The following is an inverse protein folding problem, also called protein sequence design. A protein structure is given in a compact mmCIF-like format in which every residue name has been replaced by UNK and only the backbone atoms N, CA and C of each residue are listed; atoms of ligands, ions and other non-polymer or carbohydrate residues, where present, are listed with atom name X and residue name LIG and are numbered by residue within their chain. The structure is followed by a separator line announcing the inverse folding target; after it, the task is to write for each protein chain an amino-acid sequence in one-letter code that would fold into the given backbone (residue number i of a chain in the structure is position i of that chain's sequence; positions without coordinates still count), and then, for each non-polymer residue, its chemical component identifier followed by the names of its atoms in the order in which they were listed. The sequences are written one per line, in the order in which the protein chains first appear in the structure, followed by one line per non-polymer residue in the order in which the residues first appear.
data_IF_705492178825
#
_entry.id   IF_705492178825
#
_cell.length_a   1.000
_cell.length_b   1.000
_cell.length_c   1.000
_cell.angle_alpha   90.00
_cell.angle_beta   90.00
_cell.angle_gamma   90.00
#
_symmetry.space_group_name_H-M   'P 1'
#
loop_
_entity.id
_entity.type
_entity.pdbx_description
1 polymer ?
#
# COMPACT_ATOMS: atom_id res chain seq x y z
N UNK A 1 42.88 -19.43 25.08
CA UNK A 1 41.44 -19.05 25.34
C UNK A 1 41.39 -18.58 23.82
N UNK A 2 39.82 -18.73 23.49
CA UNK A 2 39.04 -18.67 21.91
C UNK A 2 38.99 -16.72 21.92
N UNK A 3 39.52 -16.27 20.86
CA UNK A 3 39.17 -15.01 20.48
C UNK A 3 37.93 -14.90 19.60
N UNK A 4 36.93 -14.16 20.92
CA UNK A 4 35.75 -14.68 20.28
C UNK A 4 35.19 -13.26 19.97
N UNK A 5 35.67 -12.29 18.57
CA UNK A 5 35.32 -11.21 18.59
C UNK A 5 33.95 -11.28 17.63
N UNK A 6 33.08 -11.36 18.68
CA UNK A 6 31.23 -11.19 18.14
C UNK A 6 31.50 -9.80 17.78
N UNK A 7 31.49 -9.58 16.30
CA UNK A 7 30.83 -8.81 15.48
C UNK A 7 29.28 -8.75 15.01
N UNK A 8 28.49 -7.64 15.12
CA UNK A 8 27.17 -7.96 15.25
C UNK A 8 26.53 -8.14 14.27
N UNK A 9 26.17 -9.57 14.17
CA UNK A 9 25.52 -10.28 13.34
C UNK A 9 24.01 -9.68 12.71
N UNK A 10 23.95 -10.16 11.29
CA UNK A 10 22.95 -9.29 10.28
C UNK A 10 21.38 -9.71 11.41
N UNK A 11 21.08 -10.99 12.13
CA UNK A 11 20.20 -10.42 12.63
C UNK A 11 20.09 -9.41 13.81
N UNK A 12 20.96 -9.10 14.61
CA UNK A 12 21.47 -8.36 15.63
C UNK A 12 21.07 -6.49 14.57
N UNK A 13 21.69 -6.61 13.50
CA UNK A 13 21.71 -5.64 13.03
C UNK A 13 20.22 -5.14 12.07
N UNK A 14 19.46 -5.61 11.94
CA UNK A 14 18.25 -5.96 11.37
C UNK A 14 16.91 -5.53 12.63
N UNK A 15 17.50 -5.82 13.76
CA UNK A 15 16.63 -5.46 14.94
C UNK A 15 17.05 -3.98 15.60
N UNK A 16 18.30 -3.40 15.24
CA UNK A 16 18.67 -2.64 15.41
C UNK A 16 18.27 -0.86 14.39
N UNK A 17 18.04 -1.84 12.89
CA UNK A 17 17.68 -0.75 12.27
C UNK A 17 16.26 -1.03 12.31
N UNK A 18 15.44 -1.66 12.32
CA UNK A 18 14.04 -1.82 13.08
C UNK A 18 13.56 -0.69 14.02
N UNK A 19 14.73 -1.11 14.94
CA UNK A 19 14.20 0.18 15.88
C UNK A 19 14.49 1.38 16.09
N UNK A 20 15.78 1.85 15.34
CA UNK A 20 16.54 3.13 15.59
C UNK A 20 16.27 3.71 13.83
N UNK A 21 16.03 3.03 12.87
CA UNK A 21 15.95 3.58 11.39
C UNK A 21 17.74 3.23 10.91
N UNK A 22 17.78 2.58 9.90
CA UNK A 22 19.50 2.29 9.12
C UNK A 22 20.05 3.68 9.15
N UNK A 23 19.62 4.68 9.18
CA UNK A 23 20.44 5.65 8.83
C UNK A 23 21.41 6.29 10.53
N UNK A 24 20.30 6.18 11.30
CA UNK A 24 21.04 6.14 12.83
C UNK A 24 22.04 5.54 13.27
N UNK A 25 21.59 3.92 13.13
CA UNK A 25 22.66 2.99 13.25
C UNK A 25 23.88 2.98 12.36
N UNK A 26 23.66 3.26 11.25
CA UNK A 26 24.56 3.68 10.37
C UNK A 26 25.63 4.72 11.06
N UNK A 27 25.01 5.75 11.42
CA UNK A 27 25.78 7.21 12.15
C UNK A 27 26.24 7.06 13.25
N UNK A 28 25.48 6.36 14.29
CA UNK A 28 26.16 5.83 15.16
C UNK A 28 27.41 4.44 15.35
N UNK A 29 27.15 4.20 14.14
CA UNK A 29 28.36 2.91 13.90
C UNK A 29 29.66 3.77 13.36
N UNK A 30 28.97 4.67 12.54
CA UNK A 30 30.48 5.64 12.03
C UNK A 30 31.39 6.46 13.07
N UNK A 31 30.61 6.97 14.70
CA UNK A 31 30.89 7.62 15.86
C UNK A 31 31.45 7.01 16.59
N UNK A 32 31.64 5.88 16.64
CA UNK A 32 32.42 4.69 17.82
C UNK A 32 33.40 4.46 17.52
N UNK A 33 34.16 4.29 18.18
CA UNK A 33 35.50 4.17 18.47
C UNK A 33 35.78 2.46 19.38
N UNK A 34 36.87 1.56 18.74
CA UNK A 34 37.02 0.68 19.04
C UNK A 34 35.82 -0.49 18.85
N UNK A 35 35.81 -1.50 19.71
CA UNK A 35 35.42 -2.59 19.53
C UNK A 35 33.40 -2.57 19.63
N UNK A 36 33.15 -2.57 18.30
CA UNK A 36 31.58 -2.29 18.32
C UNK A 36 31.01 -3.60 18.78
N UNK A 37 30.02 -3.67 19.89
CA UNK A 37 29.19 -4.51 21.02
C UNK A 37 27.71 -4.10 20.02
N UNK A 38 26.25 -5.04 19.81
CA UNK A 38 25.30 -5.01 20.09
C UNK A 38 24.74 -3.88 21.14
N UNK A 39 24.95 -4.25 22.31
CA UNK A 39 24.63 -3.20 23.10
C UNK A 39 25.01 -2.14 23.42
N UNK A 40 26.46 -1.57 23.07
CA UNK A 40 26.67 0.02 22.69
C UNK A 40 26.32 0.32 21.48
N UNK A 41 25.77 -0.02 20.54
CA UNK A 41 25.69 0.48 19.17
C UNK A 41 24.21 0.47 19.46
N UNK A 42 23.33 -0.09 19.98
CA UNK A 42 22.25 0.13 20.35
C UNK A 42 22.01 1.47 21.46
N UNK A 43 23.00 1.77 22.42
CA UNK A 43 22.99 2.85 23.12
C UNK A 43 23.37 3.98 22.45
N UNK A 44 24.09 3.93 21.41
CA UNK A 44 24.83 5.25 20.78
C UNK A 44 23.62 5.80 20.04
N UNK A 45 23.19 5.01 19.22
CA UNK A 45 21.73 4.93 18.80
C UNK A 45 21.08 5.69 19.36
N UNK A 46 20.48 5.19 20.88
CA UNK A 46 19.48 5.99 21.38
C UNK A 46 20.08 7.39 21.84
N UNK A 47 21.47 7.52 21.89
CA UNK A 47 21.76 8.78 22.49
C UNK A 47 21.62 9.64 21.24
N UNK A 48 21.93 9.37 19.95
CA UNK A 48 21.79 9.94 18.77
C UNK A 48 20.33 10.56 18.21
N UNK A 49 19.09 9.61 18.57
CA UNK A 49 18.05 9.68 18.45
C UNK A 49 17.65 10.75 19.23
N UNK A 50 18.12 10.93 20.62
CA UNK A 50 17.44 11.99 21.58
C UNK A 50 18.19 12.97 21.67
N UNK A 51 19.15 13.07 20.85
CA UNK A 51 20.16 14.53 20.56
C UNK A 51 19.21 15.20 19.25
N UNK A 52 18.72 14.58 18.20
CA UNK A 52 17.96 14.60 17.04
C UNK A 52 16.58 14.83 17.56
N UNK A 53 15.91 14.38 18.48
CA UNK A 53 14.16 14.66 19.47
C UNK A 53 14.58 15.96 19.77
N UNK A 54 15.63 16.14 20.40
CA UNK A 54 15.79 17.95 21.24
C UNK A 54 16.05 19.24 20.09
N UNK A 55 16.57 18.80 19.24
CA UNK A 55 16.53 19.92 17.67
C UNK A 55 15.61 20.53 17.64
N UNK A 56 15.32 21.95 17.55
CA UNK A 56 14.17 22.24 17.06
C UNK A 56 14.21 22.17 15.38
N UNK A 57 13.10 21.32 15.14
CA UNK A 57 12.85 21.39 13.50
C UNK A 57 13.10 22.36 12.42
N UNK A 58 13.41 22.35 11.46
CA UNK A 58 13.29 23.50 10.55
C UNK A 58 12.31 23.54 10.01
N UNK A 59 11.58 21.96 9.49
CA UNK A 59 10.27 21.68 8.83
C UNK A 59 9.90 20.82 10.46
N UNK A 60 8.17 21.30 10.16
CA UNK A 60 7.42 20.23 11.09
C UNK A 60 6.27 20.13 10.28
N UNK A 61 6.21 19.36 9.61
CA UNK A 61 5.16 18.54 8.94
C UNK A 61 4.06 17.69 9.64
N UNK A 62 2.90 17.72 9.12
CA UNK A 62 1.67 16.54 9.76
C UNK A 62 1.32 15.45 8.53
N UNK A 63 1.05 14.38 9.21
CA UNK A 63 1.46 12.98 8.32
C UNK A 63 -0.20 13.02 8.93
N UNK A 64 -1.39 12.72 7.63
CA UNK A 64 -2.77 12.17 8.66
C UNK A 64 -2.85 11.17 8.27
N UNK A 65 -3.14 9.84 8.64
CA UNK A 65 -3.00 8.39 8.78
C UNK A 65 -5.03 7.87 9.02
N UNK A 66 -5.10 7.56 7.56
CA UNK A 66 -6.33 6.60 7.99
C UNK A 66 -6.72 5.66 7.99
N UNK A 67 -7.53 5.41 9.43
CA UNK A 67 -7.61 4.60 10.36
C UNK A 67 -6.42 3.64 11.03
N UNK A 68 -5.15 4.18 10.49
CA UNK A 68 -4.06 3.71 11.15
C UNK A 68 -3.52 3.83 12.77
N UNK A 69 -3.02 2.98 13.33
CA UNK A 69 -2.74 3.45 14.87
C UNK A 69 -1.37 1.87 14.72
N UNK A 70 -0.78 2.32 16.40
CA UNK A 70 0.46 0.97 16.69
C UNK A 70 -0.20 -0.79 16.45
N UNK A 71 -1.50 -0.69 16.57
CA UNK A 71 -1.51 -2.45 16.15
C UNK A 71 -2.08 -2.47 14.78
N UNK A 72 -2.72 -1.64 14.14
CA UNK A 72 -3.08 -1.80 12.50
C UNK A 72 -1.65 -1.49 11.46
N UNK A 73 -0.62 -0.54 11.74
CA UNK A 73 0.51 -0.52 11.34
C UNK A 73 1.23 -1.89 11.25
N UNK A 74 0.85 -2.60 11.86
CA UNK A 74 1.57 -4.10 12.25
C UNK A 74 1.49 -4.94 11.15
N UNK A 75 0.10 -4.77 10.53
CA UNK A 75 -0.51 -5.95 9.86
C UNK A 75 -0.99 -5.27 8.33
N UNK A 76 -0.78 -3.88 8.48
CA UNK A 76 -0.45 -3.45 6.89
C UNK A 76 0.83 -2.52 7.29
N UNK A 77 2.08 -3.13 6.48
CA UNK A 77 3.53 -2.62 6.39
C UNK A 77 3.17 -1.68 5.20
N UNK A 78 2.72 -0.33 5.66
CA UNK A 78 2.37 1.12 4.82
C UNK A 78 3.99 1.58 4.87
N UNK A 79 4.51 1.24 6.04
CA UNK A 79 5.99 1.72 5.77
C UNK A 79 5.98 3.37 6.75
N UNK A 80 4.72 4.40 6.51
CA UNK A 80 4.67 5.17 7.03
C UNK A 80 5.62 5.24 8.31
N UNK A 81 5.70 5.08 9.42
CA UNK A 81 6.79 4.81 10.63
C UNK A 81 7.78 4.72 10.33
N UNK A 82 8.42 3.83 9.52
CA UNK A 82 9.47 3.82 9.22
C UNK A 82 10.24 4.47 8.19
N UNK A 83 9.45 5.06 7.44
CA UNK A 83 9.60 6.42 6.78
C UNK A 83 9.87 7.68 7.16
N UNK A 84 9.32 7.81 8.41
CA UNK A 84 9.25 9.20 9.47
C UNK A 84 10.69 8.98 10.05
N UNK A 85 10.85 7.81 10.88
CA UNK A 85 11.84 7.75 11.57
C UNK A 85 13.07 7.54 10.45
N UNK A 86 13.47 6.77 8.98
CA UNK A 86 14.71 7.17 8.36
C UNK A 86 14.88 9.12 8.10
N UNK A 87 13.80 9.55 7.76
CA UNK A 87 13.92 10.65 7.08
C UNK A 87 14.46 11.47 8.27
N UNK A 88 13.65 11.48 9.46
CA UNK A 88 14.29 12.32 10.60
C UNK A 88 15.89 11.87 11.20
N UNK A 89 16.08 10.82 10.91
CA UNK A 89 17.53 10.59 10.95
C UNK A 89 18.45 11.24 10.05
N UNK A 90 17.85 10.74 8.61
CA UNK A 90 18.99 11.54 7.17
C UNK A 90 19.01 13.31 7.73
N UNK A 91 17.84 13.87 7.55
CA UNK A 91 17.82 15.07 7.93
C UNK A 91 18.48 15.24 9.21
N UNK A 92 19.24 14.93 10.29
CA UNK A 92 19.90 14.96 11.26
C UNK A 92 18.31 15.84 11.99
N UNK A 93 17.03 15.58 12.53
CA UNK A 93 15.93 16.06 13.18
C UNK A 93 15.38 17.15 12.57
N UNK A 94 16.28 17.83 11.32
CA UNK A 94 15.83 18.92 10.74
C UNK A 94 14.46 18.77 9.93
N UNK A 95 14.02 17.89 9.44
CA UNK A 95 13.01 17.36 9.25
C UNK A 95 11.90 16.61 10.62
N UNK A 96 11.15 17.02 10.88
CA UNK A 96 10.24 16.38 11.85
C UNK A 96 8.89 16.21 11.46
N UNK A 97 8.13 14.97 11.46
CA UNK A 97 6.84 14.30 11.49
C UNK A 97 5.68 14.04 11.95
N UNK A 98 4.79 14.64 12.42
CA UNK A 98 3.86 14.49 13.38
C UNK A 98 2.89 13.68 12.85
N UNK A 99 2.66 12.55 13.44
CA UNK A 99 1.84 11.45 12.50
C UNK A 99 0.88 11.03 13.77
N UNK A 100 -0.62 11.44 12.85
CA UNK A 100 -1.95 11.99 13.39
C UNK A 100 -2.62 11.13 12.77
N UNK A 101 -3.41 9.30 13.21
CA UNK A 101 -3.75 8.39 13.01
C UNK A 101 -5.48 8.32 13.47
N UNK A 102 -5.75 7.20 13.69
CA UNK A 102 -7.22 6.43 14.42
C UNK A 102 -8.19 7.72 13.46
N UNK A 103 -8.25 7.59 12.20
CA UNK A 103 -9.25 8.69 11.91
C UNK A 103 -9.17 10.02 12.36
N UNK A 104 -8.20 10.72 13.09
CA UNK A 104 -8.30 11.88 13.72
C UNK A 104 -8.25 13.54 13.05
N UNK A 105 -7.48 12.87 12.11
CA UNK A 105 -7.55 14.36 11.41
C UNK A 105 -7.87 14.07 9.77
N UNK A 106 -8.08 12.70 9.65
CA UNK A 106 -8.57 12.54 8.21
C UNK A 106 -8.91 10.75 8.33
N UNK A 107 -10.10 10.91 7.42
CA UNK A 107 -10.37 9.38 6.87
C UNK A 107 -10.13 8.81 5.36
N UNK A 108 -10.10 7.65 5.04
CA UNK A 108 -9.72 7.72 3.60
C UNK A 108 -10.19 7.93 2.79
N UNK A 109 -11.71 8.84 2.94
CA UNK A 109 -12.23 9.02 1.67
C UNK A 109 -11.80 10.77 1.69
N UNK A 110 -11.35 11.46 2.87
CA UNK A 110 -11.08 12.63 3.28
C UNK A 110 -9.54 13.40 3.18
N UNK A 111 -8.56 12.14 3.33
CA UNK A 111 -7.05 12.82 3.28
C UNK A 111 -6.41 13.41 2.57
N UNK A 112 -6.40 12.86 1.43
CA UNK A 112 -6.14 13.94 0.16
C UNK A 112 -7.19 15.66 -0.17
N UNK A 113 -8.25 15.47 0.32
CA UNK A 113 -8.90 16.87 0.43
C UNK A 113 -8.24 17.88 1.79
N UNK A 114 -7.31 17.01 2.62
CA UNK A 114 -7.23 17.62 3.69
C UNK A 114 -5.79 18.10 3.47
N UNK A 115 -4.79 17.36 2.64
CA UNK A 115 -3.73 17.81 2.20
C UNK A 115 -3.29 18.68 1.37
N UNK A 116 -4.50 19.30 0.25
CA UNK A 116 -4.90 19.99 -0.51
C UNK A 116 -5.53 21.40 0.34
N UNK A 117 -6.00 21.04 1.03
CA UNK A 117 -6.23 22.75 2.41
C UNK A 117 -4.74 22.39 3.05
N UNK A 118 -4.02 21.80 2.59
CA UNK A 118 -2.72 22.73 3.65
C UNK A 118 -2.78 22.25 5.15
N UNK A 119 -4.01 21.17 5.50
CA UNK A 119 -3.95 20.50 6.69
C UNK A 119 -3.06 19.47 7.30
N UNK A 120 -2.68 18.92 6.37
CA UNK A 120 -1.73 17.94 6.54
C UNK A 120 -0.75 17.97 5.24
N UNK A 121 0.56 17.99 5.72
CA UNK A 121 1.51 17.76 4.32
C UNK A 121 1.93 16.28 3.69
N UNK A 122 1.95 15.21 4.36
CA UNK A 122 1.78 14.08 3.64
C UNK A 122 0.24 13.38 4.61
N UNK A 123 0.03 12.32 3.60
CA UNK A 123 -1.01 11.06 4.28
C UNK A 123 -0.83 9.64 3.37
N UNK A 124 -1.51 8.98 4.48
CA UNK A 124 -1.59 7.44 4.28
C UNK A 124 -3.33 7.05 3.31
N UNK A 125 -3.96 6.65 2.55
CA UNK A 125 -4.71 6.56 2.20
C UNK A 125 -4.89 5.53 1.25
N UNK A 126 -5.92 4.51 1.41
CA UNK A 126 -5.81 3.89 -0.67
C UNK A 126 -6.05 4.86 -1.49
N UNK A 127 -5.57 4.44 -2.85
CA UNK A 127 -5.47 4.98 -3.91
C UNK A 127 -7.13 5.08 -4.67
N UNK A 128 -7.64 4.14 -3.95
CA UNK A 128 -9.53 3.65 -4.54
C UNK A 128 -10.41 4.52 -3.46
N UNK A 129 -9.66 4.49 -2.14
CA UNK A 129 -10.55 5.55 -1.46
C UNK A 129 -10.66 7.07 -1.91
N UNK A 130 -9.41 7.71 -2.20
CA UNK A 130 -8.73 8.54 -2.73
C UNK A 130 -9.52 8.87 -3.86
N UNK A 131 -9.73 7.85 -4.99
CA UNK A 131 -9.70 8.60 -6.18
C UNK A 131 -11.57 8.81 -6.39
N UNK A 132 -12.16 9.03 -5.09
CA UNK A 132 -13.44 9.72 -5.64
C UNK A 132 -12.94 11.44 -5.37
N UNK A 133 -11.70 12.23 -4.70
CA UNK A 133 -11.22 13.60 -4.85
C UNK A 133 -9.97 13.26 -5.51
N UNK A 134 -8.96 12.37 -6.08
CA UNK A 134 -8.49 12.53 -6.87
C UNK A 134 -8.77 11.46 -8.49
N UNK A 135 -10.12 11.62 -9.21
CA UNK A 135 -10.25 10.59 -9.96
C UNK A 135 -8.97 9.86 -10.93
N UNK A 136 -7.67 10.57 -11.05
CA UNK A 136 -6.93 10.10 -11.96
C UNK A 136 -6.60 8.48 -11.13
N UNK A 137 -6.35 8.37 -10.08
CA UNK A 137 -6.22 7.07 -9.05
C UNK A 137 -6.58 6.05 -9.98
N UNK A 138 -8.15 5.85 -10.83
CA UNK A 138 -8.73 5.21 -11.12
C UNK A 138 -7.38 4.25 -12.51
N UNK A 139 -6.73 5.23 -12.80
CA UNK A 139 -5.67 4.63 -13.67
C UNK A 139 -5.38 3.33 -13.48
N UNK A 140 -4.95 3.37 -12.21
CA UNK A 140 -3.92 1.56 -11.44
C UNK A 140 -4.96 0.42 -11.24
N UNK A 141 -6.78 0.85 -11.11
CA UNK A 141 -7.55 0.22 -11.03
C UNK A 141 -8.74 -0.37 -12.29
N UNK A 142 -7.99 -0.77 -13.26
CA UNK A 142 -8.39 -1.80 -14.76
C UNK A 142 -8.22 -2.90 -14.38
N UNK A 143 -9.44 -3.76 -14.69
CA UNK A 143 -9.44 -5.37 -13.78
C UNK A 143 -8.26 -5.92 -14.60
N UNK A 144 -7.86 -6.70 -14.14
CA UNK A 144 -6.34 -7.74 -14.51
C UNK A 144 -5.49 -6.93 -15.00
N UNK A 145 -4.96 -5.61 -14.68
CA UNK A 145 -3.77 -4.72 -15.11
C UNK A 145 -3.12 -5.17 -14.70
N UNK A 146 -2.44 -5.87 -13.16
CA UNK A 146 -1.41 -6.19 -12.81
C UNK A 146 -1.65 -7.67 -12.45
N UNK A 147 -0.64 -8.38 -13.35
CA UNK A 147 -1.18 -10.39 -13.07
C UNK A 147 -0.75 -10.53 -11.68
N UNK A 148 0.21 -10.14 -11.40
CA UNK A 148 1.07 -10.14 -10.12
C UNK A 148 1.48 -9.14 -9.55
N UNK A 149 1.65 -9.67 -7.73
CA UNK A 149 2.29 -8.40 -7.16
C UNK A 149 3.79 -7.52 -7.73
N UNK A 150 4.84 -8.62 -7.90
CA UNK A 150 6.05 -7.97 -8.70
C UNK A 150 5.33 -7.09 -9.95
N UNK A 151 4.49 -7.69 -10.73
CA UNK A 151 3.78 -6.33 -11.79
C UNK A 151 3.91 -5.19 -11.58
N UNK A 152 3.00 -4.99 -10.36
CA UNK A 152 2.64 -3.68 -10.10
C UNK A 152 4.22 -3.10 -9.73
N UNK A 153 5.37 -3.52 -8.70
CA UNK A 153 6.37 -3.35 -7.84
C UNK A 153 7.17 -2.80 -9.79
N UNK A 154 7.10 -4.00 -10.33
CA UNK A 154 8.58 -3.42 -12.03
C UNK A 154 7.34 -2.33 -12.93
N UNK A 155 6.05 -1.88 -12.96
CA UNK A 155 5.88 -0.94 -12.96
C UNK A 155 5.94 0.59 -12.11
N UNK A 156 5.94 0.68 -10.87
CA UNK A 156 6.40 1.55 -10.36
C UNK A 156 7.60 2.17 -10.07
N UNK A 157 8.76 1.50 -10.65
CA UNK A 157 10.43 1.30 -11.04
C UNK A 157 10.42 1.68 -12.23
N UNK A 158 9.53 1.10 -13.15
CA UNK A 158 9.56 1.75 -14.68
C UNK A 158 9.82 3.17 -14.71
N UNK A 159 10.17 3.57 -15.98
CA UNK A 159 10.76 4.94 -15.94
C UNK A 159 9.40 5.75 -16.68
N UNK A 160 8.89 4.81 -17.11
CA UNK A 160 7.65 5.50 -17.65
C UNK A 160 6.15 5.60 -16.73
N UNK A 161 6.58 5.13 -15.36
CA UNK A 161 5.34 5.45 -14.22
C UNK A 161 5.26 6.61 -14.38
N UNK A 162 6.47 7.75 -14.42
CA UNK A 162 6.29 9.42 -14.04
C UNK A 162 5.92 9.84 -15.31
N UNK A 163 5.30 9.49 -16.44
CA UNK A 163 4.67 10.21 -17.52
C UNK A 163 2.86 9.48 -17.16
N UNK A 164 3.13 8.51 -17.22
CA UNK A 164 1.54 7.49 -16.78
C UNK A 164 0.67 7.85 -15.33
N UNK A 165 1.70 7.94 -14.39
CA UNK A 165 0.93 8.21 -12.76
C UNK A 165 1.07 9.13 -12.87
N UNK A 166 2.19 9.24 -12.12
CA UNK A 166 3.27 10.45 -11.13
C UNK A 166 2.66 11.86 -11.63
N UNK A 167 3.37 11.98 -13.18
CA UNK A 167 2.91 13.65 -13.22
C UNK A 167 1.97 14.08 -13.30
N UNK A 168 0.72 12.92 -13.90
CA UNK A 168 -0.68 13.57 -13.94
C UNK A 168 -1.03 14.02 -12.52
N UNK A 169 -1.11 13.17 -11.55
CA UNK A 169 -0.99 13.18 -9.97
C UNK A 169 -0.53 14.49 -9.70
N UNK A 170 0.60 14.88 -9.83
CA UNK A 170 0.97 16.04 -9.24
C UNK A 170 0.50 17.34 -9.79
N UNK A 171 0.21 17.22 -11.16
CA UNK A 171 -0.29 18.44 -11.92
C UNK A 171 -1.62 18.73 -11.60
N UNK A 172 -2.51 17.49 -11.17
CA UNK A 172 -3.98 17.86 -11.30
C UNK A 172 -4.36 17.60 -9.89
N UNK A 173 -3.45 17.47 -9.20
CA UNK A 173 -4.13 17.38 -7.59
C UNK A 173 -3.32 17.50 -6.37
N UNK A 174 -2.11 18.31 -6.91
CA UNK A 174 -1.24 18.37 -6.30
C UNK A 174 -0.47 17.14 -5.27
N UNK A 175 -0.78 15.94 -5.79
CA UNK A 175 -0.65 14.90 -4.82
C UNK A 175 1.15 13.93 -5.67
N UNK A 176 2.15 14.30 -4.87
CA UNK A 176 3.46 13.28 -4.55
C UNK A 176 3.13 12.14 -4.47
N UNK A 177 3.17 10.78 -5.19
CA UNK A 177 3.16 9.61 -4.69
C UNK A 177 4.84 9.17 -3.95
N UNK A 178 4.55 9.03 -3.05
CA UNK A 178 6.21 8.47 -2.54
C UNK A 178 6.51 6.97 -2.35
N UNK A 179 5.42 6.46 -2.07
CA UNK A 179 5.47 4.79 -1.84
C UNK A 179 4.12 3.95 -1.65
N UNK A 180 3.70 2.71 -1.52
CA UNK A 180 3.06 2.17 -1.42
C UNK A 180 2.99 0.70 -1.53
N UNK A 181 2.54 -0.34 -0.54
CA UNK A 181 2.25 -1.21 -0.36
C UNK A 181 1.04 -2.15 -1.54
N UNK A 182 1.11 -3.14 -1.92
CA UNK A 182 0.51 -3.41 -3.23
C UNK A 182 0.08 -5.01 -2.77
N UNK A 183 -1.24 -5.39 -2.78
CA UNK A 183 -2.12 -6.68 -2.79
C UNK A 183 -3.06 -6.65 -3.69
N UNK A 184 -3.65 -7.80 -4.11
CA UNK A 184 -4.73 -8.00 -5.51
C UNK A 184 -6.19 -7.60 -4.27
N UNK A 185 -6.69 -7.20 -4.77
CA UNK A 185 -8.29 -7.12 -4.45
C UNK A 185 -9.03 -8.36 -4.61
N UNK A 186 -9.84 -8.94 -3.73
CA UNK A 186 -11.08 -9.84 -3.65
C UNK A 186 -11.96 -9.61 -3.09
N UNK A 187 -12.80 -10.39 -2.81
CA UNK A 187 -14.33 -9.78 -1.75
C UNK A 187 -14.32 -10.92 -0.73
N UNK A 188 -14.64 -10.17 0.15
CA UNK A 188 -14.54 -10.43 1.70
C UNK A 188 -16.20 -10.56 2.22
N UNK A 189 -16.39 -11.83 2.31
CA UNK A 189 -17.89 -12.44 2.03
C UNK A 189 -18.02 -11.97 4.00
N UNK A 190 -19.24 -11.89 3.92
CA UNK A 190 -19.77 -11.77 5.40
C UNK A 190 -20.72 -13.05 5.46
N UNK A 191 -21.45 -12.59 7.06
CA UNK A 191 -22.10 -13.89 7.75
C UNK A 191 -23.12 -14.66 6.80
N UNK A 192 -23.52 -14.15 5.69
CA UNK A 192 -24.49 -14.98 4.70
C UNK A 192 -23.78 -16.38 3.88
N UNK A 193 -22.71 -16.08 4.04
CA UNK A 193 -21.71 -16.78 3.64
C UNK A 193 -20.85 -17.92 4.54
N UNK A 194 -21.06 -17.83 6.21
CA UNK A 194 -21.21 -18.73 6.96
C UNK A 194 -21.02 -19.80 7.02
N UNK A 195 -22.04 -20.21 6.71
CA UNK A 195 -22.76 -21.70 6.42
C UNK A 195 -22.67 -22.02 5.06
N UNK A 196 -22.16 -21.56 3.98
CA UNK A 196 -22.56 -22.03 2.44
C UNK A 196 -20.90 -22.99 2.42
N UNK A 197 -20.71 -23.55 1.66
CA UNK A 197 -19.46 -24.37 1.14
C UNK A 197 -18.46 -23.27 0.75
N UNK A 198 -17.38 -23.07 0.68
CA UNK A 198 -16.14 -22.21 0.25
C UNK A 198 -16.92 -21.93 -1.09
N UNK A 199 -16.55 -20.48 -1.15
CA UNK A 199 -16.42 -20.20 -2.57
C UNK A 199 -15.99 -20.77 -3.43
N UNK A 200 -16.17 -21.33 -4.53
CA UNK A 200 -15.25 -21.87 -5.87
C UNK A 200 -15.46 -21.29 -7.16
N UNK A 201 -16.31 -20.66 -7.17
CA UNK A 201 -16.82 -19.80 -8.91
C UNK A 201 -17.64 -18.86 -8.86
N UNK A 202 -17.46 -18.06 -9.95
CA UNK A 202 -18.14 -16.57 -9.69
C UNK A 202 -19.10 -16.49 -10.20
N UNK A 203 -19.84 -17.96 -10.02
CA UNK A 203 -21.61 -18.23 -10.02
C UNK A 203 -22.22 -17.97 -8.97
N UNK A 204 -21.04 -18.48 -7.59
CA UNK A 204 -21.34 -18.85 -6.00
C UNK A 204 -21.76 -17.11 -5.34
N UNK A 205 -21.31 -16.09 -6.13
CA UNK A 205 -21.33 -14.79 -6.35
C UNK A 205 -22.00 -13.51 -6.73
N UNK A 206 -22.49 -14.25 -7.61
CA UNK A 206 -23.60 -13.75 -8.22
C UNK A 206 -24.75 -13.22 -8.03
N UNK A 207 -25.02 -11.54 -8.15
CA UNK A 207 -26.04 -10.96 -7.15
C UNK A 207 -25.98 -10.14 -5.92
N UNK A 208 -24.84 -10.77 -5.60
CA UNK A 208 -24.33 -10.53 -4.17
C UNK A 208 -24.28 -8.47 -4.16
N UNK A 209 -24.35 -8.00 -2.85
CA UNK A 209 -24.25 -7.10 -2.95
C UNK A 209 -23.28 -6.59 -1.99
N UNK A 210 -21.82 -6.10 -2.92
CA UNK A 210 -20.76 -6.12 -2.65
C UNK A 210 -20.31 -3.96 -2.16
N UNK A 211 -19.92 -4.15 -1.09
CA UNK A 211 -19.57 -2.71 -0.78
C UNK A 211 -18.58 -2.51 -1.94
N UNK A 212 -18.27 -1.49 -2.53
CA UNK A 212 -17.12 -0.76 -3.56
C UNK A 212 -16.50 0.48 -2.72
N UNK A 213 -14.98 0.62 -2.83
CA UNK A 213 -14.58 2.11 -2.77
C UNK A 213 -15.20 3.02 -3.52
N UNK A 214 -14.46 4.13 -3.73
CA UNK A 214 -14.71 5.40 -4.89
C UNK A 214 -14.19 5.30 -6.22
N UNK A 215 -13.81 4.13 -6.27
CA UNK A 215 -13.33 3.49 -7.54
C UNK A 215 -14.17 3.23 -8.68
N UNK A 216 -14.04 4.28 -9.89
CA UNK A 216 -15.44 3.71 -10.54
C UNK A 216 -14.93 2.59 -11.46
N UNK A 217 -14.02 2.82 -11.92
CA UNK A 217 -13.85 1.55 -12.33
C UNK A 217 -13.32 0.01 -11.75
N UNK A 218 -13.47 -0.36 -10.86
CA UNK A 218 -13.63 -1.23 -9.82
C UNK A 218 -15.40 -1.67 -9.73
N UNK A 219 -16.26 -0.79 -10.06
CA UNK A 219 -17.57 -0.47 -9.54
C UNK A 219 -17.90 -1.33 -10.94
N UNK A 220 -17.21 -0.91 -12.34
CA UNK A 220 -18.21 -1.86 -13.36
C UNK A 220 -17.33 -2.85 -13.59
N UNK A 221 -16.19 -3.15 -13.11
CA UNK A 221 -15.83 -4.82 -12.85
C UNK A 221 -16.61 -5.25 -12.20
N UNK A 222 -17.28 -4.79 -11.36
CA UNK A 222 -18.25 -5.63 -10.08
C UNK A 222 -19.58 -5.71 -11.00
N UNK A 223 -19.88 -4.59 -11.51
CA UNK A 223 -20.83 -4.91 -12.40
C UNK A 223 -21.66 -5.89 -13.38
N UNK A 224 -19.83 -5.84 -14.16
CA UNK A 224 -19.74 -6.69 -14.90
C UNK A 224 -19.59 -8.47 -15.03
N UNK A 225 -18.93 -8.09 -13.76
CA UNK A 225 -19.35 -10.27 -13.20
C UNK A 225 -20.31 -10.41 -12.50
N UNK A 226 -21.75 -9.40 -12.15
CA UNK A 226 -23.18 -9.97 -12.24
C UNK A 226 -23.28 -9.35 -10.71
N UNK A 227 -22.01 -8.69 -10.07
CA UNK A 227 -22.52 -7.87 -8.64
C UNK A 227 -23.04 -7.08 -8.75
N UNK A 228 -23.63 -7.00 -7.40
CA UNK A 228 -24.29 -5.20 -7.03
C UNK A 228 -23.45 -4.64 -6.05
N UNK A 229 -22.19 -3.39 -6.75
CA UNK A 229 -21.64 -2.46 -6.15
C UNK A 229 -22.34 -1.56 -5.14
N UNK A 230 -22.23 -1.30 -4.33
CA UNK A 230 -22.61 -0.62 -2.84
C UNK A 230 -21.93 0.05 -2.65
N UNK A 231 -21.83 1.89 -3.14
CA UNK A 231 -20.67 2.36 -2.81
C UNK A 231 -20.91 3.23 -1.35
N UNK A 232 -19.95 2.48 0.33
CA UNK A 232 -19.79 2.90 1.26
C UNK A 232 -18.24 3.69 1.52
N UNK A 233 -18.32 4.71 2.80
CA UNK A 233 -17.17 4.41 3.43
C UNK A 233 -16.69 3.43 4.13
N UNK A 234 -15.52 3.40 4.30
CA UNK A 234 -14.25 2.35 4.84
C UNK A 234 -14.97 2.25 5.75
N UNK A 235 -15.43 3.24 7.19
CA UNK A 235 -15.87 3.37 8.89
C UNK A 235 -17.07 3.05 8.37
N UNK A 236 -17.97 3.34 7.50
CA UNK A 236 -19.18 2.66 7.39
C UNK A 236 -19.87 1.34 6.95
N UNK A 237 -18.52 0.52 6.36
CA UNK A 237 -18.51 -0.95 5.79
C UNK A 237 -18.73 -2.21 7.05
N UNK A 238 -18.38 -1.72 7.77
CA UNK A 238 -18.29 -2.56 8.55
C UNK A 238 -20.01 -2.82 9.60
N UNK A 239 -20.24 -1.93 9.71
CA UNK A 239 -21.89 -1.38 10.05
C UNK A 239 -23.13 -2.03 8.94
N UNK A 240 -22.51 -1.95 7.66
CA UNK A 240 -23.09 -2.22 6.53
C UNK A 240 -23.37 -4.14 6.44
N UNK A 241 -21.95 -4.34 7.02
CA UNK A 241 -22.00 -6.07 6.90
C UNK A 241 -22.93 -6.27 8.22
N UNK A 242 -22.87 -5.84 9.29
CA UNK A 242 -23.35 -6.25 10.40
C UNK A 242 -25.11 -6.65 10.45
N UNK A 243 -25.39 -5.60 9.40
CA UNK A 243 -27.07 -5.11 9.36
C UNK A 243 -27.08 -5.50 7.86
N UNK A 244 -26.33 -6.47 7.59
CA UNK A 244 -26.79 -7.48 6.41
C UNK A 244 -27.37 -6.35 5.09
N UNK A 245 -27.00 -4.96 5.10
CA UNK A 245 -27.11 -4.37 4.25
C UNK A 245 -26.29 -4.30 2.81
N UNK A 246 -25.34 -5.05 2.74
CA UNK A 246 -24.29 -5.74 1.88
C UNK A 246 -23.86 -7.41 2.47
N UNK A 247 -23.47 -8.36 1.40
CA UNK A 247 -22.87 -9.77 1.61
C UNK A 247 -21.40 -9.14 1.83
N UNK A 248 -20.96 -8.58 1.60
CA UNK A 248 -19.21 -8.55 1.07
C UNK A 248 -18.77 -7.19 0.78
N UNK A 249 -17.79 -7.09 1.07
CA UNK A 249 -17.01 -5.21 0.46
C UNK A 249 -15.56 -6.27 -0.54
N UNK A 250 -15.34 -5.22 -1.58
CA UNK A 250 -14.51 -5.19 -1.97
C UNK A 250 -12.67 -5.38 -1.21
N UNK A 251 -12.01 -5.36 -0.86
CA UNK A 251 -10.78 -5.04 -0.41
C UNK A 251 -9.73 -6.42 -1.04
N UNK A 252 -8.62 -5.84 -0.02
CA UNK A 252 -8.03 -7.28 0.06
C UNK A 252 -7.20 -7.84 1.50
N UNK A 253 -7.22 -8.92 1.88
CA UNK A 253 -7.11 -9.80 2.97
C UNK A 253 -5.95 -9.15 4.26
N UNK A 254 -4.86 -8.42 4.13
CA UNK A 254 -4.02 -7.80 5.18
C UNK A 254 -5.35 -6.62 5.47
N UNK A 255 -6.14 -5.64 4.64
CA UNK A 255 -6.73 -4.59 5.07
C UNK A 255 -7.86 -5.51 6.42
N UNK A 256 -8.23 -6.34 5.85
CA UNK A 256 -9.18 -7.27 7.22
C UNK A 256 -9.04 -7.77 8.38
N UNK A 257 -7.47 -8.08 8.40
CA UNK A 257 -6.57 -8.05 9.76
C UNK A 257 -6.25 -6.62 10.00
N UNK A 258 -5.82 -5.70 9.70
CA UNK A 258 -5.48 -4.50 10.13
C UNK A 258 -6.67 -3.47 10.69
N UNK A 259 -7.40 -3.26 10.22
CA UNK A 259 -8.65 -2.59 10.33
C UNK A 259 -9.62 -3.43 11.29
N UNK A 260 -9.13 -4.65 11.87
CA UNK A 260 -10.13 -5.66 12.38
C UNK A 260 -11.65 -6.19 12.59
N UNK A 261 -11.53 -6.49 10.74
CA UNK A 261 -12.88 -6.54 10.49
C UNK A 261 -12.88 -7.73 9.97
N UNK A 262 -12.10 -8.81 10.67
CA UNK A 262 -12.49 -10.53 10.94
C UNK A 262 -13.86 -10.73 11.72
N UNK A 263 -14.02 -10.44 12.89
CA UNK A 263 -15.45 -10.12 13.19
C UNK A 263 -16.83 -10.21 12.16
N UNK A 264 -17.28 -9.81 10.89
CA UNK A 264 -17.81 -9.50 10.11
C UNK A 264 -17.65 -10.01 8.82
N UNK A 265 -16.37 -11.09 8.38
CA UNK A 265 -15.45 -11.56 7.61
C UNK A 265 -15.93 -13.03 7.80
N UNK A 266 -16.64 -13.82 6.82
CA UNK A 266 -16.91 -15.33 7.21
C UNK A 266 -16.26 -16.12 5.93
N UNK A 267 -15.61 -15.50 4.97
CA UNK A 267 -14.99 -15.57 3.73
C UNK A 267 -13.76 -15.16 2.91
N UNK A 268 -12.90 -14.95 2.70
CA UNK A 268 -12.03 -14.61 2.32
C UNK A 268 -11.61 -14.87 0.66
N UNK A 269 -12.40 -14.56 -0.55
CA UNK A 269 -12.41 -14.59 -1.81
C UNK A 269 -11.27 -14.10 -2.77
N UNK A 270 -10.44 -14.89 -2.82
CA UNK A 270 -9.23 -14.53 -3.75
C UNK A 270 -9.11 -13.92 -4.82
N UNK A 271 -10.01 -13.07 -5.52
CA UNK A 271 -10.41 -13.48 -6.74
C UNK A 271 -9.04 -12.70 -7.82
N UNK A 272 -8.66 -11.53 -6.92
CA UNK A 272 -7.48 -11.04 -7.60
C UNK A 272 -7.68 -10.04 -8.95
N UNK A 273 -8.53 -9.45 -8.61
CA UNK A 273 -9.70 -8.39 -9.60
C UNK A 273 -8.59 -7.29 -10.05
N UNK A 274 -8.44 -6.91 -9.10
CA UNK A 274 -8.10 -4.94 -9.00
C UNK A 274 -6.71 -4.97 -8.56
N UNK A 275 -6.20 -3.63 -8.45
CA UNK A 275 -5.09 -3.05 -7.96
C UNK A 275 -5.39 -3.01 -6.22
N UNK A 276 -5.13 -3.25 -4.97
CA UNK A 276 -5.04 -2.86 -3.48
C UNK A 276 -4.08 -2.25 -3.28
N UNK A 277 -4.01 -0.80 -3.05
CA UNK A 277 -2.68 0.18 -2.63
C UNK A 277 -3.04 0.82 -1.25
N UNK A 278 -2.17 0.89 -0.45
CA UNK A 278 -2.37 1.85 0.45
C UNK A 278 -1.14 2.45 0.73
N UNK A 279 -1.05 4.17 -0.07
CA UNK A 279 0.02 4.94 -0.33
C UNK A 279 0.26 6.05 1.10
N UNK A 280 1.54 6.12 0.18
CA UNK A 280 1.81 7.65 1.68
C UNK A 280 2.31 8.30 0.08
N UNK A 281 1.93 9.14 0.39
CA UNK A 281 2.02 10.66 -0.62
C UNK A 281 1.81 12.20 0.24
N UNK A 282 2.58 12.65 -0.53
CA UNK A 282 3.36 14.15 -0.04
C UNK A 282 2.41 15.50 -1.09
N UNK A 283 2.31 16.56 -0.39
CA UNK A 283 2.00 17.63 -1.15
C UNK A 283 3.02 18.03 -2.15
N UNK A 284 2.38 18.12 -3.77
CA UNK A 284 3.73 18.51 -4.50
C UNK A 284 4.57 19.60 -4.49
N UNK A 285 3.43 20.65 -4.52
CA UNK A 285 3.77 22.17 -4.65
C UNK A 285 4.36 22.47 -2.99
N UNK A 286 4.79 21.37 -1.86
CA UNK A 286 5.05 21.76 -0.78
C UNK A 286 6.74 21.13 -0.54
N UNK A 287 7.08 19.88 -1.59
CA UNK A 287 8.03 19.32 -1.59
C UNK A 287 8.84 20.35 -2.99
N UNK A 288 8.05 20.64 -4.03
CA UNK A 288 9.32 22.01 -4.48
C UNK A 288 9.72 22.77 -4.28
N UNK A 289 9.13 23.48 -2.74
CA UNK A 289 10.04 24.77 -2.55
C UNK A 289 11.07 24.30 -1.33
N UNK A 290 11.30 22.96 -0.76
CA UNK A 290 12.33 22.83 -0.48
C UNK A 290 13.25 22.41 -0.76
N UNK A 291 14.42 22.66 0.04
CA UNK A 291 15.80 23.04 -0.44
C UNK A 291 16.56 21.39 -0.80
N UNK A 292 17.03 20.95 -2.03
CA UNK A 292 17.64 20.20 -2.87
C UNK A 292 18.03 19.21 -1.42
N UNK A 293 18.64 19.10 -0.72
CA UNK A 293 19.21 18.18 0.33
C UNK A 293 17.79 17.36 1.37
N UNK A 294 17.02 18.61 1.09
CA UNK A 294 15.71 18.11 1.65
C UNK A 294 14.46 16.95 0.83
N UNK A 295 14.42 17.30 -0.16
CA UNK A 295 14.03 16.74 -1.29
C UNK A 295 15.01 15.22 -1.64
N UNK A 296 15.71 14.83 -1.59
CA UNK A 296 16.79 14.04 -1.90
C UNK A 296 16.92 13.02 -0.55
N UNK A 297 16.24 13.83 0.81
CA UNK A 297 16.63 12.74 1.94
C UNK A 297 14.96 12.39 1.93
N UNK A 298 13.61 12.87 1.30
CA UNK A 298 12.89 12.88 0.84
C UNK A 298 12.26 11.31 0.35
N UNK A 299 12.95 11.71 -0.88
CA UNK A 299 12.91 10.72 -1.75
C UNK A 299 13.54 9.73 -1.73
N UNK A 300 15.01 9.47 -1.26
CA UNK A 300 15.66 8.67 -0.81
C UNK A 300 14.75 7.63 0.60
N UNK A 301 14.33 8.08 1.80
CA UNK A 301 13.59 7.44 2.28
C UNK A 301 12.35 7.15 2.19
N UNK A 302 11.88 7.61 1.00
CA UNK A 302 10.51 6.89 0.45
C UNK A 302 10.87 5.48 -0.37
N UNK A 303 12.13 5.71 -1.36
CA UNK A 303 12.78 4.34 -1.90
C UNK A 303 13.22 3.51 -0.83
N UNK A 304 13.92 4.10 0.20
CA UNK A 304 14.31 2.36 1.13
C UNK A 304 12.81 2.17 1.61
N UNK A 305 12.11 2.64 2.03
CA UNK A 305 10.85 1.94 2.86
C UNK A 305 9.78 1.23 1.63
N UNK A 306 9.88 1.54 0.32
CA UNK A 306 9.55 1.04 -0.83
C UNK A 306 9.94 -0.30 -1.01
N UNK A 307 11.28 -0.62 -0.68
CA UNK A 307 12.08 -1.47 -0.23
C UNK A 307 11.74 -2.23 0.33
N UNK A 308 11.61 -2.13 1.87
CA UNK A 308 10.83 -2.75 2.94
C UNK A 308 9.54 -2.98 3.06
N UNK A 309 8.60 -2.53 2.50
CA UNK A 309 7.69 -2.93 2.45
C UNK A 309 7.46 -3.91 1.46
N UNK A 310 7.98 -3.63 -0.04
CA UNK A 310 7.81 -4.92 -1.23
C UNK A 310 8.18 -6.20 -0.23
N UNK A 311 9.16 -6.10 0.68
CA UNK A 311 9.68 -7.85 0.89
C UNK A 311 8.70 -7.79 1.77
N UNK A 312 8.78 -7.12 3.12
CA UNK A 312 7.88 -7.11 4.34
C UNK A 312 6.24 -7.74 4.11
N UNK A 313 5.66 -7.16 3.31
CA UNK A 313 4.41 -7.32 2.86
C UNK A 313 4.17 -8.71 2.27
N UNK A 314 4.88 -9.11 1.72
CA UNK A 314 4.51 -10.83 1.05
C UNK A 314 4.33 -11.54 2.28
N UNK A 315 5.47 -11.13 3.51
CA UNK A 315 5.82 -12.53 4.61
C UNK A 315 4.12 -12.20 5.34
N UNK A 316 3.79 -11.09 5.54
CA UNK A 316 2.51 -10.52 6.64
C UNK A 316 1.31 -11.15 5.84
N UNK A 317 1.34 -11.01 4.70
CA UNK A 317 -0.17 -11.48 3.88
C UNK A 317 -0.25 -13.38 4.19
N UNK A 318 1.08 -13.81 3.97
CA UNK A 318 1.04 -15.54 4.04
C UNK A 318 0.96 -15.54 5.51
N UNK A 319 2.03 -14.93 6.64
CA UNK A 319 2.36 -15.68 7.62
C UNK A 319 1.53 -14.73 8.76
N UNK A 320 1.39 -13.87 8.52
CA UNK A 320 0.73 -12.85 9.60
C UNK A 320 -0.80 -13.16 9.52
N UNK A 321 -1.74 -13.04 8.25
CA UNK A 321 -2.75 -12.65 8.38
C UNK A 321 -3.42 -14.38 7.54
N UNK A 322 -2.26 -15.07 6.90
CA UNK A 322 -2.90 -16.45 7.04
C UNK A 322 -3.65 -16.89 5.90
N UNK A 323 -3.68 -16.52 4.42
CA UNK A 323 -4.07 -16.63 3.35
C UNK A 323 -3.42 -17.66 2.61
N UNK A 324 -3.93 -18.53 3.08
CA UNK A 324 -3.31 -20.19 2.61
C UNK A 324 -5.11 -21.02 3.08
N UNK A 325 -4.88 -21.86 1.64
CA UNK A 325 -6.04 -22.67 2.52
C UNK A 325 -5.23 -23.67 2.44
N UNK A 326 -6.24 -24.66 4.16
CA UNK A 326 -6.64 -24.08 5.24
C UNK A 326 -5.32 -22.81 5.49
N UNK A 327 -6.13 -21.79 6.27
CA UNK A 327 -5.41 -20.50 7.15
C UNK A 327 -4.05 -21.22 7.78
N UNK A 328 -2.76 -20.55 7.32
CA UNK A 328 -1.98 -20.76 8.88
C UNK A 328 -2.23 -20.88 10.04
N UNK A 329 -1.79 -22.14 10.58
CA UNK A 329 -2.09 -21.83 12.37
C UNK A 329 -1.50 -20.76 13.04
N UNK A 330 -2.39 -20.24 13.70
CA UNK A 330 -1.72 -18.90 14.97
C UNK A 330 -1.82 -17.86 13.90
N UNK A 331 -2.21 -17.76 12.29
CA UNK A 331 -2.50 -16.70 11.92
C UNK A 331 -4.06 -16.03 12.55
N UNK A 332 -3.89 -14.36 11.85
CA UNK A 332 -5.36 -13.84 12.04
C UNK A 332 -6.56 -14.40 11.74
N UNK A 333 -6.28 -15.34 10.26
CA UNK A 333 -7.48 -15.67 10.07
C UNK A 333 -7.53 -17.32 9.93
N UNK A 334 -6.88 -17.61 10.97
CA UNK A 334 -7.10 -19.23 11.41
C UNK A 334 -7.58 -18.54 12.89
N UNK A 335 -7.10 -17.53 13.97
CA UNK A 335 -7.68 -17.52 15.32
C UNK A 335 -9.09 -17.30 15.02
N UNK A 336 -9.43 -16.34 13.79
CA UNK A 336 -10.78 -15.49 13.78
C UNK A 336 -11.71 -16.87 12.72
N UNK A 337 -11.28 -17.77 12.46
CA UNK A 337 -12.41 -18.68 11.42
C UNK A 337 -12.52 -18.32 10.40
N UNK A 338 -11.96 -17.02 9.81
CA UNK A 338 -12.18 -17.05 8.57
C UNK A 338 -11.41 -18.09 7.27
N UNK A 339 -12.45 -18.42 6.39
CA UNK A 339 -11.96 -18.87 5.66
C UNK A 339 -11.22 -18.54 4.17
N UNK A 340 -10.16 -18.99 3.30
CA UNK A 340 -9.98 -18.73 2.65
C UNK A 340 -10.04 -19.10 1.34
N UNK A 341 -10.96 -18.90 -0.03
CA UNK A 341 -11.09 -19.28 -1.32
C UNK A 341 -10.11 -18.77 -2.32
N UNK A 342 -9.20 -19.84 -2.57
CA UNK A 342 -8.53 -19.58 -3.84
C UNK A 342 -9.36 -20.18 -4.57
N UNK A 343 -9.51 -19.12 -5.88
CA UNK A 343 -10.34 -19.75 -6.75
C UNK A 343 -9.35 -20.60 -8.08
N UNK A 344 -9.83 -21.65 -8.79
CA UNK A 344 -8.98 -22.15 -9.63
C UNK A 344 -8.40 -21.18 -10.98
N UNK A 345 -7.91 -20.78 -11.48
CA UNK A 345 -7.26 -20.52 -12.66
C UNK A 345 -7.98 -19.84 -14.00
N UNK A 346 -8.97 -20.79 -13.82
CA UNK A 346 -10.13 -21.00 -14.84
C UNK A 346 -11.14 -20.17 -14.49
N UNK A 347 -11.59 -19.87 -13.35
CA UNK A 347 -12.73 -18.51 -13.04
C UNK A 347 -11.63 -17.92 -12.72
N UNK A 348 -10.77 -17.38 -12.81
CA UNK A 348 -9.44 -15.66 -12.76
C UNK A 348 -9.75 -15.64 -13.94
N UNK A 349 -9.66 -16.75 -15.14
CA UNK A 349 -9.47 -15.92 -16.47
C UNK A 349 -11.13 -16.10 -17.20
N UNK A 350 -11.77 -16.52 -16.07
CA UNK A 350 -13.15 -15.96 -16.86
C UNK A 350 -13.75 -14.98 -16.59
N UNK A 351 -13.18 -14.58 -15.16
CA UNK A 351 -13.50 -12.97 -14.64
C UNK A 351 -12.78 -11.75 -15.59
N UNK A 352 -11.57 -12.27 -15.88
CA UNK A 352 -11.04 -11.49 -17.02
C UNK A 352 -11.84 -11.81 -18.63
N UNK A 353 -11.80 -12.43 -18.89
CA UNK A 353 -12.66 -12.19 -19.63
C UNK A 353 -14.12 -11.66 -20.10
N UNK A 354 -14.61 -11.83 -18.74
CA UNK A 354 -15.93 -10.79 -18.98
C UNK A 354 -15.53 -9.10 -18.33
N UNK A 355 -14.43 -8.61 -18.27
CA UNK A 355 -14.06 -7.60 -17.43
C UNK A 355 -12.66 -6.63 -18.22
N UNK A 356 -11.60 -7.11 -18.40
CA UNK A 356 -10.74 -6.74 -18.93
C UNK A 356 -10.81 -5.56 -19.99
N UNK A 357 -10.33 -4.54 -20.49
CA UNK A 357 -10.70 -3.59 -21.65
C UNK A 357 -10.03 -4.18 -22.83
N UNK A 358 -9.22 -5.34 -22.77
CA UNK A 358 -8.82 -6.17 -24.19
C UNK A 358 -9.86 -7.13 -24.12
N UNK A 359 -11.14 -7.46 -23.73
CA UNK A 359 -11.86 -8.61 -23.98
C UNK A 359 -13.46 -7.90 -23.99
N UNK A 360 -13.01 -6.66 -23.29
CA UNK A 360 -14.64 -6.28 -23.29
C UNK A 360 -14.56 -4.70 -23.32
N UNK A 361 -14.07 -3.96 -24.24
CA UNK A 361 -13.63 -2.70 -24.45
C UNK A 361 -14.52 -1.55 -24.26
N UNK A 362 -15.51 -1.75 -24.80
CA UNK A 362 -17.15 -0.63 -24.78
C UNK A 362 -17.13 0.25 -23.61
N UNK A 363 -17.27 -0.61 -22.04
CA UNK A 363 -17.55 0.24 -21.10
C UNK A 363 -16.10 0.90 -20.55
N UNK A 364 -15.12 0.82 -21.20
CA UNK A 364 -13.82 1.25 -20.38
C UNK A 364 -13.74 2.21 -21.47
N UNK A 365 -13.99 2.37 -22.52
CA UNK A 365 -13.99 4.01 -23.79
C UNK A 365 -14.54 5.14 -23.34
N UNK A 366 -15.03 5.59 -22.52
CA UNK A 366 -15.39 6.60 -21.90
C UNK A 366 -14.13 7.26 -20.90
N UNK A 367 -13.82 5.91 -19.97
CA UNK A 367 -12.90 6.29 -19.29
C UNK A 367 -11.43 6.32 -19.37
N UNK A 368 -11.05 5.24 -21.03
CA UNK A 368 -9.96 5.39 -21.50
C UNK A 368 -9.68 6.71 -22.00
N UNK A 369 -11.01 7.33 -22.42
CA UNK A 369 -10.61 8.45 -23.23
C UNK A 369 -10.44 10.06 -22.10
N UNK A 370 -11.05 9.63 -20.87
CA UNK A 370 -10.43 10.49 -20.04
C UNK A 370 -8.70 10.31 -19.10
N UNK A 371 -8.71 9.71 -19.07
CA UNK A 371 -7.55 8.92 -18.23
C UNK A 371 -6.37 9.44 -19.54
N UNK A 372 -6.68 8.93 -20.17
CA UNK A 372 -5.53 8.99 -21.60
C UNK A 372 -5.53 10.52 -21.93
N UNK A 373 -6.55 11.60 -21.96
CA UNK A 373 -6.65 12.99 -21.76
C UNK A 373 -6.02 13.35 -20.66
N UNK A 374 -5.96 13.10 -19.25
CA UNK A 374 -5.63 13.37 -18.29
C UNK A 374 -4.25 13.32 -18.26
N UNK A 375 -3.54 11.85 -18.92
CA UNK A 375 -2.13 11.90 -18.71
C UNK A 375 -1.43 12.65 -20.16
N UNK A 376 -1.87 13.77 -20.67
CA UNK A 376 -1.36 14.47 -21.79
C UNK A 376 -1.40 13.60 -23.59
N UNK A 377 -2.22 12.51 -23.25
CA UNK A 377 -2.88 11.78 -25.03
C UNK A 377 -2.15 10.62 -24.42
N UNK A 378 -0.88 9.56 -23.17
CA UNK A 378 -0.90 8.47 -23.56
C UNK A 378 -2.02 7.50 -23.46
N UNK A 379 -1.95 6.11 -23.98
CA UNK A 379 -2.52 5.31 -23.93
C UNK A 379 -2.15 4.81 -22.83
N UNK A 380 -2.72 5.04 -21.10
CA UNK A 380 -2.53 4.99 -20.11
C UNK A 380 -2.88 3.87 -19.94
N UNK A 381 -4.25 2.86 -20.25
CA UNK A 381 -3.98 1.40 -20.26
C UNK A 381 -3.52 0.56 -20.41
N UNK A 382 -3.18 0.75 -22.13
CA UNK A 382 -2.16 0.01 -23.38
C UNK A 382 -0.41 0.08 -22.74
N UNK A 383 -0.79 1.13 -22.16
CA UNK A 383 1.30 0.98 -22.42
C UNK A 383 1.80 0.57 -20.60
N UNK A 384 0.54 0.84 -19.33
CA UNK A 384 0.30 -0.06 -18.07
C UNK A 384 0.68 -1.13 -18.03
N UNK A 385 -0.42 -1.61 -19.06
CA UNK A 385 -0.89 -3.24 -19.32
C UNK A 385 0.57 -3.65 -20.07
N UNK A 386 1.27 -2.81 -20.92
CA UNK A 386 2.53 -3.58 -21.72
C UNK A 386 3.61 -3.92 -20.73
N UNK A 387 3.91 -2.76 -19.86
CA UNK A 387 4.65 -2.72 -18.81
C UNK A 387 4.61 -3.58 -17.45
N UNK A 388 3.25 -3.45 -17.13
CA UNK A 388 2.76 -4.63 -16.11
C UNK A 388 3.23 -6.10 -16.78
N UNK A 389 3.58 -6.71 -18.18
CA UNK A 389 4.30 -7.77 -18.82
C UNK A 389 4.99 -7.79 -19.32
N UNK A 390 6.08 -6.78 -18.23
CA UNK A 390 7.70 -7.40 -19.16
C UNK A 390 8.33 -7.83 -18.04
N UNK A 391 7.94 -8.24 -16.72
CA UNK A 391 8.15 -8.94 -15.97
C UNK A 391 7.97 -10.09 -16.10
N UNK A 392 8.27 -11.52 -15.80
CA UNK A 392 7.75 -12.82 -15.72
C UNK A 392 7.06 -12.78 -14.83
N UNK A 393 5.77 -13.94 -14.44
CA UNK A 393 4.91 -14.00 -13.24
C UNK A 393 4.89 -14.67 -12.40
N UNK A 394 6.05 -15.75 -12.72
CA UNK A 394 6.76 -16.25 -12.00
C UNK A 394 7.58 -15.76 -10.37
N UNK A 395 8.36 -14.23 -10.95
CA UNK A 395 9.05 -13.24 -10.07
C UNK A 395 8.52 -13.15 -9.33
N UNK A 396 9.02 -13.50 -7.79
CA UNK A 396 8.84 -12.73 -6.66
C UNK A 396 8.06 -11.54 -6.06
N UNK A 397 7.67 -10.87 -5.57
CA UNK A 397 7.84 -9.51 -5.18
C UNK A 397 9.24 -8.76 -4.60
N UNK A 398 9.47 -9.68 -3.55
CA UNK A 398 10.81 -9.21 -2.89
C UNK A 398 12.34 -9.28 -3.99
N UNK A 399 12.14 -9.75 -5.10
CA UNK A 399 12.62 -10.03 -5.75
C UNK A 399 13.04 -9.04 -7.05
N UNK A 400 11.61 -8.32 -7.31
CA UNK A 400 11.38 -6.80 -8.07
C UNK A 400 12.66 -6.11 -8.06
N UNK A 401 13.73 -5.88 -8.80
CA UNK A 401 15.31 -4.71 -8.88
C UNK A 401 14.12 -3.40 -8.57
N UNK A 402 14.73 -2.61 -7.15
CA UNK A 402 14.09 -1.32 -7.09
C UNK A 402 14.77 -0.20 -7.47
N UNK A 403 14.16 0.74 -8.23
CA UNK A 403 14.48 2.25 -9.01
C UNK A 403 14.78 3.44 -7.76
N UNK A 404 15.48 4.24 -8.02
CA UNK A 404 15.40 5.26 -7.51
C UNK A 404 14.73 6.55 -7.84
N UNK A 405 13.60 7.11 -7.16
CA UNK A 405 12.90 7.98 -7.41
C UNK A 405 13.89 9.38 -7.95
N UNK A 406 13.58 9.69 -9.47
CA UNK A 406 14.33 11.00 -9.49
C UNK A 406 16.11 10.66 -10.31
N UNK A 407 16.67 9.41 -10.68
CA UNK A 407 17.03 8.80 -11.17
C UNK A 407 17.16 8.78 -12.96
N UNK A 408 16.94 9.84 -13.35
CA UNK A 408 16.11 10.18 -14.87
C UNK A 408 17.08 10.99 -15.85
N UNK A 409 18.73 10.75 -15.38
CA UNK A 409 19.78 11.34 -16.30
C UNK A 409 20.73 10.82 -15.95
N UNK A 410 20.83 9.30 -16.23
CA UNK A 410 22.03 8.86 -16.71
C UNK A 410 21.51 7.81 -17.52
#
# INVERSE_FOLDING_TARGET
MANNQHGITRREMVKLFGRFGVTSTLLAAAGMSGVVTPSRLAQAAEETNKARAAKKPKYQFRMGGAGYNERSLKFVQVGAIDFIRDLEARTDGAIQIEFIGNNEICKESTCLKKMQAEIIDFFVSSTQNAAGQAPYYNVLDFPFLFPTRASFYHFIYHTDSEKLFREPLRRMHDTMFLFSMFEHRGLMMGSSYKNRPLVSSLGDLQGTKNRVTGSQLIRISMDLMGLNPVPLAWEETMDGMKQGLIDGMETWSTAVAAFNMTPVVSQAVELRFTAGLEQVAMRASLFEKLEPEFQDAILESAYLTQIHIQSAHEATIYNTVGVTNPPLPGSVFDESGVRVALLPDAEIEKAEQMTAPNHVPEPWAPWRERLNNWSGGHDVYTEIHRIAREIPQDVAAQNVPGRRWGGYNE
#
